data_IF_065710415420
#
_entry.id   IF_065710415420
#
_cell.length_a   1.000
_cell.length_b   1.000
_cell.length_c   1.000
_cell.angle_alpha   90.00
_cell.angle_beta   90.00
_cell.angle_gamma   90.00
#
_symmetry.space_group_name_H-M   'P 1'
#
loop_
_entity.id
_entity.type
_entity.pdbx_description
1 polymer ?
#
# COMPACT_ATOMS: atom_id res chain seq x y z
N UNK A 1 21.00 4.28 29.84
CA UNK A 1 19.96 3.12 28.39
C UNK A 1 19.98 2.33 29.04
N UNK A 2 18.80 1.68 29.17
CA UNK A 2 18.69 0.08 28.85
C UNK A 2 18.30 -0.52 27.64
N UNK A 3 19.55 -1.19 27.12
CA UNK A 3 19.92 -2.06 25.81
C UNK A 3 18.47 -3.24 26.54
N UNK A 4 17.51 -3.59 25.82
CA UNK A 4 16.90 -4.83 25.52
C UNK A 4 16.98 -5.74 24.56
N UNK A 5 17.26 -6.36 24.47
CA UNK A 5 17.28 -7.87 23.57
C UNK A 5 16.28 -8.78 23.90
N UNK A 6 15.27 -9.11 23.14
CA UNK A 6 14.77 -9.85 22.88
C UNK A 6 14.99 -10.75 21.98
N UNK A 7 15.03 -12.15 22.16
CA UNK A 7 15.71 -13.86 21.08
C UNK A 7 14.37 -13.70 20.88
N UNK A 8 14.53 -14.60 19.63
CA UNK A 8 13.32 -14.95 18.29
C UNK A 8 11.94 -15.55 19.35
N UNK A 9 13.04 -16.89 19.94
CA UNK A 9 11.92 -17.33 21.06
C UNK A 9 11.41 -17.59 22.14
N UNK A 10 11.30 -15.97 22.64
CA UNK A 10 11.25 -15.64 23.76
C UNK A 10 9.49 -14.84 23.53
N UNK A 11 9.36 -15.44 24.69
CA UNK A 11 7.68 -15.45 24.36
C UNK A 11 6.95 -14.22 24.13
N UNK A 12 7.49 -12.88 24.30
CA UNK A 12 7.70 -11.44 23.94
C UNK A 12 7.46 -10.86 22.82
N UNK A 13 8.38 -11.85 21.85
CA UNK A 13 8.92 -11.33 21.10
C UNK A 13 7.46 -11.56 19.72
N UNK A 14 6.32 -12.35 20.27
CA UNK A 14 5.19 -12.41 19.00
C UNK A 14 4.16 -10.90 19.25
N UNK A 15 4.23 -10.73 20.54
CA UNK A 15 3.77 -9.88 20.80
C UNK A 15 4.29 -7.95 20.55
N UNK A 16 5.87 -7.98 20.35
CA UNK A 16 6.64 -6.84 19.87
C UNK A 16 6.60 -6.91 18.35
N UNK A 17 6.44 -8.01 17.47
CA UNK A 17 6.73 -8.61 15.80
C UNK A 17 4.80 -7.70 15.91
N UNK A 18 3.75 -7.91 16.30
CA UNK A 18 2.79 -7.29 16.23
C UNK A 18 2.59 -5.60 16.00
N UNK A 19 2.97 -5.51 17.47
CA UNK A 19 3.16 -4.09 17.81
C UNK A 19 4.11 -2.78 16.95
N UNK A 20 4.94 -3.56 16.37
CA UNK A 20 5.87 -2.82 15.33
C UNK A 20 5.74 -3.33 13.72
N UNK A 21 4.65 -4.04 13.81
CA UNK A 21 4.14 -4.94 12.38
C UNK A 21 5.64 -5.32 11.41
N UNK A 22 6.62 -6.43 12.49
CA UNK A 22 7.40 -7.28 11.74
C UNK A 22 7.35 -7.95 11.16
N UNK A 23 7.36 -8.51 9.92
CA UNK A 23 7.02 -9.66 9.18
C UNK A 23 8.49 -10.65 8.86
N UNK A 24 9.63 -9.95 9.33
CA UNK A 24 10.59 -10.55 8.42
C UNK A 24 11.56 -11.33 10.04
N UNK A 25 12.97 -12.17 9.81
CA UNK A 25 13.15 -12.74 10.86
C UNK A 25 14.68 -11.54 11.17
N UNK A 26 14.74 -10.66 10.90
CA UNK A 26 15.91 -9.85 11.13
C UNK A 26 15.95 -9.39 12.53
N UNK A 27 17.37 -8.33 12.86
CA UNK A 27 17.68 -7.87 13.95
C UNK A 27 16.49 -6.41 13.78
N UNK A 28 15.65 -6.54 14.87
CA UNK A 28 14.51 -5.24 15.10
C UNK A 28 15.23 -4.25 16.41
N UNK A 29 15.49 -3.46 16.37
CA UNK A 29 15.63 -1.95 17.32
C UNK A 29 15.32 -1.23 17.71
N UNK A 30 14.33 -1.35 18.70
CA UNK A 30 13.59 -0.01 19.65
C UNK A 30 14.47 1.24 20.19
N UNK A 31 14.24 2.24 20.29
CA UNK A 31 14.98 3.00 21.04
C UNK A 31 14.14 3.65 21.58
N UNK A 32 14.35 3.59 23.61
CA UNK A 32 13.40 4.69 24.37
C UNK A 32 13.71 5.56 24.96
N UNK A 33 13.23 6.73 25.45
CA UNK A 33 13.38 7.76 26.35
C UNK A 33 13.27 7.06 28.01
N UNK A 34 13.39 8.11 28.88
CA UNK A 34 13.64 8.04 30.42
C UNK A 34 12.53 7.19 30.56
N UNK A 35 11.45 7.43 29.92
CA UNK A 35 10.01 6.98 30.68
C UNK A 35 9.52 5.72 29.95
N UNK A 36 10.34 5.16 28.80
CA UNK A 36 9.94 4.17 28.26
C UNK A 36 9.30 3.95 27.35
N UNK A 37 9.13 5.23 26.50
CA UNK A 37 8.34 5.63 25.41
C UNK A 37 9.41 5.75 24.44
N UNK A 38 8.33 5.76 22.71
CA UNK A 38 9.71 5.27 21.77
C UNK A 38 9.54 6.86 21.29
N UNK A 39 11.05 6.97 20.95
CA UNK A 39 11.98 7.63 20.19
C UNK A 39 12.58 7.04 18.66
N UNK A 40 12.27 5.80 18.42
CA UNK A 40 12.94 5.58 17.07
C UNK A 40 12.03 4.12 17.20
N UNK A 41 12.31 3.10 16.11
CA UNK A 41 12.02 2.10 15.63
C UNK A 41 12.34 1.42 14.58
N UNK A 42 13.56 0.39 14.30
CA UNK A 42 13.69 0.32 12.63
C UNK A 42 14.72 -1.20 12.72
N UNK A 43 14.76 -2.12 11.44
CA UNK A 43 15.69 -3.00 11.36
C UNK A 43 16.78 -2.78 11.22
N UNK A 44 17.65 -3.40 11.97
CA UNK A 44 18.86 -3.29 12.70
C UNK A 44 19.98 -3.54 11.17
N UNK A 45 19.44 -4.32 10.44
CA UNK A 45 19.64 -4.99 9.00
C UNK A 45 19.45 -4.01 8.15
N UNK A 46 19.80 -2.75 8.05
CA UNK A 46 19.43 -1.78 6.62
C UNK A 46 20.45 -2.00 5.72
N UNK A 47 21.19 -3.27 5.63
CA UNK A 47 22.31 -3.26 4.59
C UNK A 47 21.25 -3.65 3.26
N UNK A 48 20.92 -3.25 2.81
CA UNK A 48 19.80 -3.55 1.25
C UNK A 48 20.58 -3.88 0.39
N UNK A 49 21.55 -4.78 0.95
CA UNK A 49 22.85 -5.49 -0.36
C UNK A 49 22.80 -7.01 0.39
N UNK A 50 22.38 -7.76 1.72
CA UNK A 50 22.21 -8.85 1.93
C UNK A 50 23.30 -8.99 2.78
N UNK A 51 23.12 -10.04 3.36
CA UNK A 51 24.46 -10.08 4.11
C UNK A 51 26.05 -10.34 3.99
N UNK A 52 26.82 -9.22 3.39
CA UNK A 52 28.50 -9.75 3.02
C UNK A 52 28.94 -9.07 4.31
N UNK A 53 30.42 -9.97 4.02
CA UNK A 53 31.47 -9.55 4.93
C UNK A 53 31.36 -8.05 5.16
N UNK A 54 31.59 -7.25 3.92
CA UNK A 54 31.53 -5.54 4.17
C UNK A 54 30.83 -5.31 4.77
N UNK A 55 28.86 -5.64 4.67
CA UNK A 55 28.08 -4.89 5.50
C UNK A 55 28.22 -5.29 6.79
N UNK A 56 28.39 -6.42 7.27
CA UNK A 56 28.54 -7.12 8.53
C UNK A 56 29.31 -6.22 9.31
N UNK A 57 30.76 -5.94 8.79
CA UNK A 57 32.18 -4.99 9.30
C UNK A 57 31.40 -3.78 9.63
N UNK A 58 30.85 -3.44 8.71
CA UNK A 58 29.76 -2.14 9.11
C UNK A 58 28.81 -1.75 9.73
N UNK A 59 27.93 -3.03 10.28
CA UNK A 59 27.03 -2.99 10.39
C UNK A 59 26.55 -2.27 12.62
N UNK A 60 27.76 -2.32 13.45
CA UNK A 60 28.10 -1.88 14.51
C UNK A 60 28.25 -0.30 14.79
N UNK A 61 28.96 0.38 13.53
CA UNK A 61 28.96 1.70 12.75
C UNK A 61 27.59 2.42 12.88
N UNK A 62 27.23 1.91 12.00
CA UNK A 62 25.93 1.92 11.25
C UNK A 62 24.76 2.02 12.32
N UNK A 63 25.16 0.89 12.88
CA UNK A 63 23.82 0.93 14.33
C UNK A 63 23.68 1.97 15.66
N UNK A 64 25.18 1.98 15.63
CA UNK A 64 25.42 3.53 16.62
C UNK A 64 25.00 4.83 16.25
N UNK A 65 25.54 5.13 14.83
CA UNK A 65 24.70 5.89 14.44
C UNK A 65 23.66 6.52 14.33
N UNK A 66 22.78 5.45 14.08
CA UNK A 66 21.22 5.11 14.28
C UNK A 66 20.38 5.90 15.34
N UNK A 67 21.35 4.74 16.42
CA UNK A 67 21.20 4.64 17.82
C UNK A 67 21.01 6.45 18.45
N UNK A 68 22.13 7.22 18.21
CA UNK A 68 22.57 8.28 18.50
C UNK A 68 21.57 9.34 17.86
N UNK A 69 21.34 9.15 16.57
CA UNK A 69 20.19 10.01 15.53
C UNK A 69 18.62 9.71 16.60
N UNK A 70 18.57 8.59 16.99
CA UNK A 70 17.00 8.86 17.87
C UNK A 70 17.38 8.71 18.54
N UNK A 71 18.51 9.23 19.71
CA UNK A 71 18.44 10.09 20.94
C UNK A 71 18.33 11.41 20.91
N UNK A 72 18.38 11.90 19.45
CA UNK A 72 18.60 13.47 19.25
C UNK A 72 16.89 13.76 19.15
N UNK A 73 16.07 12.79 19.27
CA UNK A 73 14.47 13.40 19.01
C UNK A 73 13.96 13.73 20.68
N UNK A 74 13.38 14.97 20.20
CA UNK A 74 13.02 15.19 21.38
C UNK A 74 11.75 15.06 21.94
N UNK A 75 10.58 14.51 20.97
CA UNK A 75 9.50 13.67 21.45
C UNK A 75 9.15 12.38 20.97
N UNK A 76 8.61 11.95 22.05
CA UNK A 76 8.43 10.29 21.56
C UNK A 76 7.18 10.03 21.01
N UNK A 77 7.40 9.32 20.51
CA UNK A 77 5.82 8.87 19.46
C UNK A 77 4.10 9.01 20.54
N UNK A 78 4.51 8.74 21.81
CA UNK A 78 3.38 8.86 22.82
C UNK A 78 3.42 9.92 23.24
N UNK A 79 4.49 11.25 22.95
CA UNK A 79 3.98 12.71 23.26
C UNK A 79 3.85 13.39 22.09
N UNK A 80 3.83 12.82 20.70
CA UNK A 80 3.11 12.97 19.81
C UNK A 80 1.64 12.64 19.77
N UNK A 81 1.34 11.28 20.10
CA UNK A 81 0.00 10.91 20.14
C UNK A 81 -1.05 11.51 21.63
N UNK A 82 0.01 12.02 22.39
CA UNK A 82 -0.82 12.75 23.52
C UNK A 82 -1.19 14.11 23.00
N UNK A 83 -0.49 14.75 22.09
CA UNK A 83 -0.30 16.00 21.69
C UNK A 83 -2.09 16.11 20.39
N UNK A 84 -1.55 14.82 19.82
CA UNK A 84 -2.81 15.07 18.80
C UNK A 84 -4.07 15.01 19.72
N UNK A 85 -4.22 14.10 20.59
CA UNK A 85 -5.88 13.12 21.17
C UNK A 85 -6.00 14.80 22.06
N UNK A 86 -5.33 15.45 22.17
CA UNK A 86 -5.73 16.95 23.10
C UNK A 86 -6.31 18.05 22.19
N UNK A 87 -5.81 18.01 20.80
CA UNK A 87 -6.19 18.77 19.49
C UNK A 87 -6.51 17.76 18.49
N UNK A 88 -7.57 16.93 18.43
CA UNK A 88 -8.17 16.38 17.38
C UNK A 88 -8.39 16.78 15.97
N UNK A 89 -8.70 18.12 15.95
CA UNK A 89 -8.81 18.72 14.80
C UNK A 89 -7.80 19.68 14.22
N UNK A 90 -6.48 19.38 15.21
CA UNK A 90 -5.50 20.42 15.02
C UNK A 90 -4.59 19.34 13.62
N UNK A 91 -5.11 19.36 12.53
CA UNK A 91 -3.49 19.12 11.49
C UNK A 91 -2.32 18.87 11.37
N UNK A 92 -1.65 19.75 12.07
CA UNK A 92 -0.47 19.89 12.42
C UNK A 92 -0.01 18.99 12.96
N UNK A 93 -0.78 18.71 14.44
CA UNK A 93 -0.28 17.52 15.49
C UNK A 93 -0.93 16.46 14.65
N UNK A 94 -1.68 16.34 14.00
CA UNK A 94 -1.90 14.77 13.21
C UNK A 94 -0.30 15.08 11.95
N UNK A 95 -0.21 15.59 11.35
CA UNK A 95 1.14 15.10 10.04
C UNK A 95 1.97 15.05 11.22
N UNK A 96 2.40 15.22 12.39
CA UNK A 96 3.77 14.84 13.20
C UNK A 96 3.40 13.93 13.56
N UNK A 97 2.30 13.62 14.25
CA UNK A 97 2.14 11.91 14.58
C UNK A 97 2.23 11.00 13.73
N UNK A 98 1.22 11.34 12.61
CA UNK A 98 1.15 10.25 11.29
C UNK A 98 2.84 10.00 10.71
N UNK A 99 3.82 11.36 10.75
CA UNK A 99 4.66 11.45 9.70
C UNK A 99 5.72 10.34 10.73
N UNK A 100 5.65 10.18 12.18
CA UNK A 100 6.29 9.86 13.11
C UNK A 100 6.14 8.26 13.02
N UNK A 101 5.00 7.83 13.02
CA UNK A 101 4.22 6.58 12.52
C UNK A 101 5.33 5.62 11.51
N UNK A 102 5.12 6.76 10.47
CA UNK A 102 5.43 6.22 9.12
C UNK A 102 7.59 5.96 9.13
N UNK A 103 7.71 7.08 9.67
CA UNK A 103 9.38 6.83 10.27
C UNK A 103 9.75 6.06 10.83
N UNK A 104 9.15 5.55 12.15
CA UNK A 104 9.35 4.14 12.88
C UNK A 104 9.32 3.07 12.21
N UNK A 105 8.25 2.94 11.19
CA UNK A 105 7.82 1.46 10.30
C UNK A 105 6.47 1.19 10.74
N UNK A 106 5.94 1.86 11.84
CA UNK A 106 4.50 1.41 12.36
C UNK A 106 3.46 2.06 11.84
N UNK A 107 3.40 1.24 10.15
CA UNK A 107 2.42 1.57 9.34
C UNK A 107 1.43 1.24 9.18
N UNK A 108 1.11 0.09 10.14
CA UNK A 108 -0.54 -0.57 10.10
C UNK A 108 -1.37 0.56 11.36
N UNK A 109 -0.68 0.58 12.36
CA UNK A 109 -1.02 1.98 13.00
C UNK A 109 -1.02 3.07 12.33
N UNK A 110 -0.25 4.01 11.84
CA UNK A 110 -0.59 4.98 11.31
C UNK A 110 -1.87 4.99 10.23
N UNK A 111 -2.10 3.88 9.66
CA UNK A 111 -3.18 3.46 8.63
C UNK A 111 -4.89 3.40 9.46
N UNK A 112 -4.18 2.49 10.36
CA UNK A 112 -5.63 2.43 11.47
C UNK A 112 -5.73 3.60 11.74
N UNK A 113 -5.51 4.93 12.98
CA UNK A 113 -5.32 6.34 12.72
C UNK A 113 -6.33 7.19 11.60
N UNK A 114 -5.40 6.51 10.43
CA UNK A 114 -6.07 7.22 8.79
C UNK A 114 -7.75 6.72 9.19
N UNK A 115 -7.54 5.43 9.22
CA UNK A 115 -9.50 4.88 8.71
C UNK A 115 -9.99 5.34 9.94
N UNK A 116 -9.96 5.44 11.16
CA UNK A 116 -10.31 5.92 12.01
C UNK A 116 -11.09 7.26 12.19
N UNK A 117 -10.17 8.14 11.65
CA UNK A 117 -10.22 9.64 11.53
C UNK A 117 -11.04 10.08 9.86
N UNK A 118 -10.74 9.06 9.20
CA UNK A 118 -11.12 9.45 8.22
C UNK A 118 -13.01 9.36 8.06
N UNK A 119 -13.25 8.24 8.63
CA UNK A 119 -14.55 7.92 8.88
C UNK A 119 -15.32 8.98 9.80
N UNK A 120 -14.44 9.72 10.47
CA UNK A 120 -14.92 10.26 12.30
C UNK A 120 -16.19 11.26 11.82
N UNK A 121 -16.81 11.56 11.37
CA UNK A 121 -17.83 13.09 11.50
C UNK A 121 -17.67 13.97 12.14
N UNK A 122 -17.10 13.85 13.01
CA UNK A 122 -16.56 15.27 14.43
C UNK A 122 -15.58 16.04 13.79
N UNK A 123 -14.67 15.26 12.59
CA UNK A 123 -13.77 16.11 11.99
C UNK A 123 -13.62 16.94 10.90
N UNK A 124 -13.57 17.91 10.88
CA UNK A 124 -13.91 18.74 9.50
C UNK A 124 -13.04 17.48 8.52
N UNK A 125 -14.04 18.21 7.29
CA UNK A 125 -13.87 17.67 6.19
C UNK A 125 -12.70 17.42 5.15
N UNK A 126 -12.17 18.92 5.10
CA UNK A 126 -10.71 18.66 5.12
C UNK A 126 -9.60 17.60 5.39
N UNK A 127 -9.80 17.80 6.96
CA UNK A 127 -8.77 16.57 7.73
C UNK A 127 -8.96 15.47 7.41
N UNK A 128 -10.53 14.72 7.48
CA UNK A 128 -11.16 13.46 7.02
C UNK A 128 -10.60 13.08 5.51
N UNK A 129 -10.76 14.33 4.42
CA UNK A 129 -9.52 13.59 2.74
C UNK A 129 -8.14 13.53 3.14
N UNK A 130 -8.08 14.13 4.22
CA UNK A 130 -6.66 14.02 4.50
C UNK A 130 -5.89 12.94 5.13
N UNK A 131 -6.37 12.72 5.56
CA UNK A 131 -6.36 11.09 7.02
C UNK A 131 -6.41 9.82 5.81
N UNK A 132 -8.02 10.11 4.81
CA UNK A 132 -7.90 8.79 3.82
C UNK A 132 -6.77 8.49 3.02
N UNK A 133 -6.39 10.04 2.70
CA UNK A 133 -5.08 9.99 1.72
C UNK A 133 -3.57 9.34 2.29
N UNK A 134 -4.02 9.83 3.79
CA UNK A 134 -2.60 9.32 4.59
C UNK A 134 -2.70 7.48 4.51
N UNK A 135 -3.63 7.47 5.36
CA UNK A 135 -4.53 5.95 5.62
C UNK A 135 -3.48 5.29 3.99
N UNK A 136 -4.22 5.27 2.80
CA UNK A 136 -4.20 4.92 2.00
C UNK A 136 -2.79 5.00 1.65
N UNK A 137 -1.69 5.85 1.62
CA UNK A 137 -0.21 5.73 0.97
C UNK A 137 0.36 4.66 2.44
N UNK A 138 -0.09 5.09 3.10
CA UNK A 138 0.56 4.38 4.70
C UNK A 138 0.37 2.88 4.71
N UNK A 139 -0.61 2.03 4.05
CA UNK A 139 -0.81 0.76 3.65
C UNK A 139 0.51 0.37 2.88
N UNK A 140 0.87 -0.87 3.52
CA UNK A 140 2.02 -2.16 2.78
C UNK A 140 1.47 -1.91 1.54
N UNK A 141 2.06 -2.54 0.39
CA UNK A 141 1.77 -2.77 -1.07
C UNK A 141 1.46 -4.43 -1.17
N UNK A 142 1.84 -5.03 0.25
CA UNK A 142 2.45 -6.64 0.35
C UNK A 142 0.87 -7.29 1.22
N UNK A 143 -0.55 -7.12 0.59
CA UNK A 143 -1.82 -7.78 1.36
C UNK A 143 -1.94 -8.97 0.59
N UNK A 144 -2.65 -9.52 1.55
CA UNK A 144 -3.11 -10.84 1.23
C UNK A 144 -4.32 -10.54 -0.44
N UNK A 145 -4.68 -11.35 -1.16
CA UNK A 145 -5.19 -11.31 -2.74
C UNK A 145 -6.52 -10.32 -2.01
N UNK A 146 -7.42 -10.98 -1.02
CA UNK A 146 -8.26 -10.28 -1.22
C UNK A 146 -8.60 -8.68 -0.44
N UNK A 147 -7.56 -8.51 0.24
CA UNK A 147 -7.40 -7.27 0.75
C UNK A 147 -6.44 -6.62 -0.17
N UNK A 148 -5.83 -6.56 -0.97
CA UNK A 148 -5.26 -6.31 -2.27
C UNK A 148 -6.47 -5.36 -3.10
N UNK A 149 -7.70 -6.16 -3.52
CA UNK A 149 -8.50 -6.39 -4.26
C UNK A 149 -9.77 -5.11 -3.59
N UNK A 150 -9.85 -4.87 -2.31
CA UNK A 150 -10.55 -3.71 -1.10
C UNK A 150 -9.86 -3.10 -1.50
N UNK A 151 -8.27 -3.22 -0.63
CA UNK A 151 -7.49 -1.64 -0.68
C UNK A 151 -7.46 -1.18 -1.96
N UNK A 152 -7.79 -1.29 -3.51
CA UNK A 152 -7.73 -0.76 -4.58
C UNK A 152 -8.71 0.04 -5.07
N UNK A 153 -10.09 -0.64 -4.46
CA UNK A 153 -11.71 0.06 -4.59
C UNK A 153 -11.53 1.06 -3.59
N UNK A 154 -11.06 0.93 -2.04
CA UNK A 154 -10.53 2.00 -1.80
C UNK A 154 -9.47 3.15 -2.06
N UNK A 155 -9.09 2.89 -2.36
CA UNK A 155 -7.56 3.80 -3.01
C UNK A 155 -8.27 4.58 -4.27
N UNK A 156 -9.31 3.84 -5.16
CA UNK A 156 -9.61 4.74 -6.50
C UNK A 156 -10.83 4.89 -5.92
N UNK A 157 -11.90 5.06 -4.82
CA UNK A 157 -12.60 5.45 -4.27
C UNK A 157 -11.85 7.00 -4.07
N UNK A 158 -11.18 7.07 -3.01
CA UNK A 158 -10.17 8.15 -2.14
C UNK A 158 -9.82 9.11 -3.45
N UNK A 159 -9.17 8.86 -4.30
CA UNK A 159 -9.01 9.18 -5.49
C UNK A 159 -9.93 10.16 -6.05
N UNK A 160 -10.77 9.68 -6.41
CA UNK A 160 -12.06 10.00 -7.30
C UNK A 160 -12.86 11.00 -5.92
N UNK A 161 -12.74 10.76 -4.80
CA UNK A 161 -13.89 11.64 -3.93
C UNK A 161 -13.03 13.09 -3.62
N UNK A 162 -11.60 12.79 -3.61
CA UNK A 162 -10.33 13.53 -3.29
C UNK A 162 -9.42 14.16 -4.25
N UNK A 163 -10.17 14.82 -5.51
CA UNK A 163 -8.74 14.71 -6.35
C UNK A 163 -7.56 16.06 -6.37
N UNK A 164 -8.75 16.88 -5.41
CA UNK A 164 -7.79 17.94 -5.39
C UNK A 164 -6.84 18.03 -4.24
N UNK A 165 -6.50 17.41 -3.66
CA UNK A 165 -5.71 16.65 -2.33
C UNK A 165 -4.58 16.80 -3.00
N UNK A 166 -3.63 17.48 -2.07
CA UNK A 166 -1.94 17.72 -2.73
C UNK A 166 -1.34 16.11 -2.84
N UNK A 167 -1.69 15.04 -2.29
CA UNK A 167 -0.78 13.90 -2.31
C UNK A 167 -1.65 12.79 -3.20
N UNK A 168 -2.83 13.67 -3.93
CA UNK A 168 -4.05 12.69 -4.32
C UNK A 168 -3.12 12.09 -5.95
N UNK A 169 -1.87 12.57 -5.97
CA UNK A 169 -1.46 12.00 -7.45
C UNK A 169 -0.10 10.65 -6.88
N UNK A 170 -0.18 10.96 -5.87
CA UNK A 170 0.75 9.69 -5.01
C UNK A 170 0.06 7.77 -4.56
N UNK A 171 -1.35 8.68 -5.04
CA UNK A 171 -2.31 7.50 -5.02
C UNK A 171 -1.80 6.30 -6.72
N UNK A 172 -2.08 7.48 -7.44
CA UNK A 172 -1.85 6.52 -8.74
C UNK A 172 -1.12 5.27 -9.06
N UNK A 173 -0.01 5.61 -8.71
CA UNK A 173 1.02 4.17 -8.84
C UNK A 173 0.17 2.70 -7.83
N UNK A 174 -0.48 2.88 -6.93
CA UNK A 174 -1.31 2.00 -5.84
C UNK A 174 -2.23 1.54 -7.01
N UNK A 175 -2.77 2.43 -7.42
CA UNK A 175 -4.11 1.79 -8.71
C UNK A 175 -3.17 0.71 -9.97
N UNK A 176 -2.21 0.97 -10.04
CA UNK A 176 -1.84 0.14 -11.17
C UNK A 176 -1.28 -1.40 -11.03
N UNK A 177 -0.99 -1.48 -9.72
CA UNK A 177 -1.06 -2.85 -8.97
C UNK A 177 0.48 -3.75 -9.49
N UNK A 178 0.50 -4.75 -8.32
CA UNK A 178 1.54 -5.47 -8.15
C UNK A 178 0.51 -6.57 -8.89
N UNK A 179 1.13 -6.69 -10.41
CA UNK A 179 1.18 -7.75 -11.57
C UNK A 179 0.32 -8.43 -11.53
N UNK A 180 -1.10 -9.17 -10.44
CA UNK A 180 -1.86 -10.31 -10.03
C UNK A 180 -3.21 -10.07 -10.22
N UNK A 181 -3.52 -9.10 -10.82
CA UNK A 181 -4.68 -8.51 -10.91
C UNK A 181 -5.55 -8.73 -12.09
N UNK A 182 -6.66 -8.60 -12.29
CA UNK A 182 -7.87 -8.93 -13.51
C UNK A 182 -7.99 -7.89 -14.26
N UNK A 183 -8.09 -7.76 -15.33
CA UNK A 183 -8.64 -5.96 -16.32
C UNK A 183 -8.05 -5.13 -15.73
N UNK A 184 -6.94 -4.54 -15.46
CA UNK A 184 -6.17 -3.71 -15.08
C UNK A 184 -6.90 -2.81 -15.98
N UNK A 185 -6.19 -2.57 -17.62
CA UNK A 185 -6.55 -1.50 -18.28
C UNK A 185 -7.98 -1.16 -18.04
N UNK A 186 -9.39 -1.68 -18.10
CA UNK A 186 -10.74 -1.19 -18.08
C UNK A 186 -10.61 -0.62 -16.78
N UNK A 187 -10.54 -1.31 -15.28
CA UNK A 187 -10.76 -0.49 -14.20
C UNK A 187 -9.70 1.04 -14.32
N UNK A 188 -8.93 0.90 -14.70
CA UNK A 188 -8.14 1.83 -15.27
C UNK A 188 -8.48 3.62 -15.59
N UNK A 189 -8.97 2.66 -16.86
CA UNK A 189 -9.80 3.70 -17.82
C UNK A 189 -11.12 4.07 -17.13
N UNK A 190 -11.76 3.02 -15.97
CA UNK A 190 -13.33 3.28 -15.79
C UNK A 190 -12.89 4.63 -14.67
N UNK A 191 -11.26 4.38 -13.67
CA UNK A 191 -11.21 5.35 -13.02
C UNK A 191 -11.00 6.67 -13.42
N UNK A 192 -10.46 7.14 -14.67
CA UNK A 192 -9.82 8.14 -15.17
C UNK A 192 -11.17 8.84 -15.75
N UNK A 193 -12.12 7.98 -16.63
CA UNK A 193 -13.52 8.25 -16.80
C UNK A 193 -14.22 8.96 -15.28
N UNK A 194 -14.17 8.56 -14.34
CA UNK A 194 -14.50 9.15 -13.21
C UNK A 194 -14.01 10.58 -12.70
N UNK A 195 -12.71 10.40 -12.64
CA UNK A 195 -11.96 11.75 -12.70
C UNK A 195 -12.30 12.61 -13.46
N UNK A 196 -12.58 12.68 -14.78
CA UNK A 196 -12.97 13.24 -15.92
C UNK A 196 -14.42 13.81 -15.72
N UNK A 197 -15.02 12.83 -15.41
CA UNK A 197 -16.41 13.03 -14.64
C UNK A 197 -16.59 14.43 -13.87
N UNK A 198 -15.89 14.36 -12.71
CA UNK A 198 -15.76 14.98 -11.75
C UNK A 198 -15.02 16.17 -12.03
N UNK A 199 -14.14 16.15 -12.64
CA UNK A 199 -13.47 17.56 -13.11
C UNK A 199 -14.50 18.65 -14.23
N UNK A 200 -15.77 18.05 -14.84
CA UNK A 200 -16.76 18.63 -15.49
C UNK A 200 -17.49 19.89 -14.30
N UNK A 201 -17.36 19.17 -13.20
CA UNK A 201 -18.43 20.27 -11.95
C UNK A 201 -17.31 20.60 -11.52
N UNK A 202 -16.85 20.82 -12.10
CA UNK A 202 -15.58 21.94 -10.83
C UNK A 202 -15.11 23.34 -11.84
N UNK A 203 -14.97 24.25 -10.84
CA UNK A 203 -14.76 25.76 -11.00
C UNK A 203 -13.30 25.49 -12.08
N UNK A 204 -12.24 24.88 -11.35
CA UNK A 204 -10.81 24.46 -11.53
C UNK A 204 -10.97 23.50 -12.15
N UNK A 205 -11.30 22.60 -13.27
CA UNK A 205 -10.97 21.68 -13.67
C UNK A 205 -8.94 20.70 -14.10
N UNK A 206 -8.41 21.83 -13.91
CA UNK A 206 -7.29 21.57 -14.86
C UNK A 206 -6.06 20.73 -13.16
N UNK A 207 -6.52 20.89 -11.82
CA UNK A 207 -5.85 19.71 -11.21
C UNK A 207 -6.16 18.53 -11.43
N UNK A 208 -8.25 18.26 -11.28
CA UNK A 208 -8.21 16.87 -11.65
C UNK A 208 -7.75 16.15 -12.99
N UNK A 209 -7.94 17.07 -13.99
CA UNK A 209 -7.39 16.30 -15.34
C UNK A 209 -5.70 16.14 -15.31
N UNK A 210 -4.92 17.02 -14.59
CA UNK A 210 -3.81 16.61 -14.07
C UNK A 210 -3.57 14.72 -13.65
N UNK A 211 -4.15 14.52 -12.95
CA UNK A 211 -4.09 13.22 -12.22
C UNK A 211 -5.42 12.15 -13.23
N UNK A 212 -5.63 12.33 -14.12
CA UNK A 212 -6.74 11.69 -14.41
C UNK A 212 -5.33 11.40 -15.91
N UNK A 213 -5.02 12.28 -16.70
CA UNK A 213 -3.76 12.37 -17.61
C UNK A 213 -2.36 11.28 -16.79
N UNK A 214 -2.07 11.71 -15.79
CA UNK A 214 -1.27 10.87 -15.09
C UNK A 214 -1.19 9.65 -14.95
N UNK A 215 -2.34 9.18 -14.91
CA UNK A 215 -2.77 7.86 -14.58
C UNK A 215 -2.65 7.02 -15.96
N UNK A 216 -3.73 7.61 -17.13
CA UNK A 216 -3.86 7.58 -18.03
C UNK A 216 -1.64 7.25 -18.99
N UNK A 217 -1.05 8.53 -18.80
CA UNK A 217 0.41 8.18 -18.50
C UNK A 217 0.65 6.56 -18.12
N UNK A 218 0.80 6.25 -17.09
CA UNK A 218 0.86 5.06 -16.14
C UNK A 218 0.82 4.13 -16.50
N UNK A 219 -0.75 4.05 -17.23
CA UNK A 219 -0.87 3.27 -17.40
C UNK A 219 -0.14 2.74 -18.91
N UNK A 220 0.05 3.87 -19.89
CA UNK A 220 0.65 3.37 -20.56
C UNK A 220 1.89 2.90 -20.89
N UNK A 221 2.70 3.43 -19.58
CA UNK A 221 4.02 3.26 -19.50
C UNK A 221 3.94 1.43 -18.37
N UNK A 222 2.57 0.88 -18.05
CA UNK A 222 2.71 -0.58 -17.62
C UNK A 222 2.66 -1.45 -18.74
N UNK A 223 1.77 -1.23 -19.82
CA UNK A 223 1.30 -1.87 -20.60
C UNK A 223 2.96 -2.20 -21.59
N UNK A 224 3.40 -0.94 -21.90
CA UNK A 224 4.67 -0.98 -22.56
C UNK A 224 5.56 -2.11 -22.24
N UNK A 225 5.90 -1.56 -20.52
CA UNK A 225 6.47 -2.65 -19.59
C UNK A 225 6.13 -4.40 -19.84
N UNK A 226 4.84 -4.33 -20.03
CA UNK A 226 4.12 -5.76 -19.87
C UNK A 226 4.33 -6.23 -21.19
N UNK A 227 4.16 -5.80 -22.63
CA UNK A 227 4.96 -6.20 -23.63
C UNK A 227 6.53 -6.54 -24.21
N UNK A 228 7.39 -5.92 -23.10
CA UNK A 228 8.64 -6.00 -23.26
C UNK A 228 9.51 -7.10 -22.32
N UNK A 229 8.86 -6.88 -21.21
CA UNK A 229 9.33 -7.38 -19.51
C UNK A 229 8.89 -8.78 -20.01
N UNK A 230 8.31 -9.15 -20.72
CA UNK A 230 7.87 -11.15 -20.66
C UNK A 230 7.71 -11.64 -22.28
N UNK A 231 8.63 -11.30 -23.05
CA UNK A 231 9.20 -11.82 -24.12
C UNK A 231 8.47 -13.95 -23.83
N UNK A 232 8.63 -14.21 -23.34
CA UNK A 232 8.59 -15.80 -22.96
C UNK A 232 7.22 -16.07 -22.97
N UNK A 233 7.19 -16.97 -24.02
CA UNK A 233 5.89 -17.49 -24.19
C UNK A 233 5.07 -18.60 -23.28
N UNK A 234 6.01 -18.78 -22.31
CA UNK A 234 5.69 -19.64 -21.28
C UNK A 234 4.60 -19.27 -20.77
N UNK A 235 3.53 -20.64 -20.87
CA UNK A 235 2.03 -20.69 -20.53
C UNK A 235 1.92 -19.68 -18.97
N UNK A 236 2.42 -19.65 -18.11
CA UNK A 236 2.43 -18.65 -16.88
C UNK A 236 2.53 -16.95 -17.44
N UNK A 237 3.19 -17.03 -17.76
CA UNK A 237 3.55 -15.95 -19.17
C UNK A 237 2.37 -15.29 -19.92
N UNK A 238 1.80 -15.66 -20.55
CA UNK A 238 0.79 -15.49 -21.51
C UNK A 238 -0.53 -15.81 -20.47
N UNK A 239 -0.34 -16.19 -19.75
CA UNK A 239 -1.69 -16.35 -18.76
C UNK A 239 -1.51 -15.20 -18.06
N UNK A 240 -0.68 -14.41 -17.28
CA UNK A 240 -0.60 -13.48 -16.57
C UNK A 240 -0.92 -12.14 -17.61
N UNK A 241 -0.47 -11.89 -18.82
CA UNK A 241 -0.63 -11.08 -19.66
C UNK A 241 -2.39 -10.96 -19.99
N UNK A 242 -2.63 -12.31 -20.16
CA UNK A 242 -4.38 -12.80 -20.51
C UNK A 242 -5.08 -12.55 -19.33
N UNK A 243 -4.84 -12.45 -17.90
CA UNK A 243 -5.42 -11.86 -16.91
C UNK A 243 -5.39 -10.28 -16.52
N UNK A 244 -3.80 -9.51 -16.79
CA UNK A 244 -3.91 -8.36 -16.80
C UNK A 244 -5.00 -7.36 -17.70
N UNK A 245 -4.76 -8.21 -18.78
CA UNK A 245 -5.64 -7.75 -19.79
C UNK A 245 -7.56 -7.72 -19.65
N UNK A 246 -7.75 -8.58 -18.84
CA UNK A 246 -9.07 -8.71 -19.10
C UNK A 246 -9.69 -10.42 -19.38
N UNK A 247 -8.80 -10.93 -20.51
CA UNK A 247 -8.97 -12.32 -21.47
C UNK A 247 -9.26 -13.51 -20.54
N UNK A 248 -10.16 -13.36 -20.06
CA UNK A 248 -11.27 -14.37 -19.12
C UNK A 248 -10.71 -15.68 -19.79
N UNK A 249 -11.27 -15.76 -21.31
CA UNK A 249 -11.50 -17.20 -22.04
C UNK A 249 -9.44 -17.80 -21.92
N UNK A 250 -9.20 -16.86 -22.16
CA UNK A 250 -7.28 -17.62 -22.55
C UNK A 250 -6.70 -17.63 -20.89
N UNK A 251 -7.23 -16.92 -20.20
CA UNK A 251 -6.89 -17.35 -18.51
C UNK A 251 -7.31 -19.06 -18.51
N UNK A 252 -8.53 -18.92 -18.36
CA UNK A 252 -8.88 -20.42 -18.36
C UNK A 252 -8.52 -21.55 -19.50
N UNK A 253 -8.09 -21.39 -20.60
CA UNK A 253 -7.46 -22.56 -21.41
C UNK A 253 -6.37 -22.61 -21.17
N UNK A 254 -5.60 -21.67 -20.50
CA UNK A 254 -4.07 -21.46 -20.23
C UNK A 254 -3.84 -22.26 -18.62
N UNK A 255 -4.54 -21.86 -17.76
CA UNK A 255 -4.64 -22.53 -16.48
C UNK A 255 -5.43 -23.11 -15.63
N UNK A 256 -6.32 -23.75 -16.21
CA UNK A 256 -7.14 -24.95 -16.18
C UNK A 256 -6.85 -26.37 -16.55
N UNK A 257 -5.99 -26.22 -16.32
CA UNK A 257 -5.33 -27.54 -16.92
C UNK A 257 -3.67 -27.99 -15.88
N UNK A 258 -3.19 -29.23 -15.81
CA UNK A 258 -2.22 -29.78 -15.48
C UNK A 258 -0.70 -28.58 -16.10
N UNK A 259 0.16 -28.04 -15.76
CA UNK A 259 0.42 -28.63 -13.60
C UNK A 259 -0.04 -27.36 -13.33
N UNK A 260 -0.69 -26.45 -13.72
CA UNK A 260 -1.12 -25.06 -13.22
C UNK A 260 -2.72 -25.35 -12.54
N UNK A 261 -3.35 -26.13 -12.74
CA UNK A 261 -4.68 -26.32 -12.08
C UNK A 261 -4.64 -26.82 -10.36
N UNK A 262 -2.99 -27.29 -10.25
CA UNK A 262 -2.90 -27.59 -8.94
C UNK A 262 -2.02 -26.21 -7.85
N UNK A 263 -1.89 -25.36 -8.93
CA UNK A 263 -1.42 -23.80 -7.85
C UNK A 263 -2.92 -23.20 -6.86
N UNK A 264 -2.43 -22.71 -5.83
CA UNK A 264 -3.67 -21.88 -5.29
C UNK A 264 -3.94 -20.77 -5.81
N UNK A 265 -2.61 -20.34 -6.32
CA UNK A 265 -2.55 -18.65 -7.06
C UNK A 265 -3.50 -18.93 -8.45
N UNK A 266 -3.29 -20.00 -9.39
CA UNK A 266 -4.11 -19.90 -10.80
C UNK A 266 -5.19 -20.32 -10.82
N UNK A 267 -5.58 -21.11 -9.26
CA UNK A 267 -7.04 -21.49 -9.13
C UNK A 267 -7.79 -20.27 -9.21
N UNK A 268 -7.33 -19.51 -8.12
CA UNK A 268 -7.78 -17.69 -7.55
C UNK A 268 -7.92 -16.99 -9.38
N UNK A 269 -7.24 -17.06 -10.41
CA UNK A 269 -7.03 -16.42 -11.25
C UNK A 269 -8.66 -17.17 -12.62
N UNK A 270 -8.21 -18.37 -12.53
CA UNK A 270 -9.85 -19.22 -12.73
C UNK A 270 -11.06 -18.63 -12.85
N UNK A 271 -10.92 -18.97 -11.13
CA UNK A 271 -12.55 -18.25 -10.82
C UNK A 271 -12.31 -17.18 -10.84
N UNK A 272 -12.01 -15.81 -10.74
CA UNK A 272 -11.81 -14.57 -11.49
C UNK A 272 -12.44 -14.28 -12.91
N UNK A 273 -11.83 -15.23 -13.80
CA UNK A 273 -12.07 -15.25 -14.92
C UNK A 273 -13.48 -15.74 -15.10
N UNK A 274 -13.96 -17.12 -14.83
CA UNK A 274 -14.83 -17.44 -14.60
C UNK A 274 -16.17 -16.71 -14.45
N UNK A 275 -16.06 -16.39 -13.22
CA UNK A 275 -16.87 -14.68 -12.77
C UNK A 275 -17.40 -13.66 -13.56
N UNK A 276 -16.32 -13.26 -14.15
CA UNK A 276 -15.78 -12.53 -15.60
C UNK A 276 -16.59 -12.77 -16.83
N UNK A 277 -16.75 -13.84 -17.23
CA UNK A 277 -17.76 -14.73 -18.33
C UNK A 277 -19.00 -14.16 -17.83
N UNK A 278 -19.53 -15.19 -16.63
CA UNK A 278 -20.34 -15.34 -16.05
C UNK A 278 -21.51 -14.13 -16.10
N UNK A 279 -20.57 -12.50 -15.37
CA UNK A 279 -21.68 -10.88 -15.36
C UNK A 279 -21.29 -10.71 -16.74
N UNK A 280 -20.60 -11.19 -17.98
CA UNK A 280 -20.76 -10.85 -19.26
C UNK A 280 -22.31 -11.65 -19.70
N UNK A 281 -22.38 -12.40 -19.22
CA UNK A 281 -23.47 -13.76 -19.77
C UNK A 281 -24.32 -13.43 -19.25
N UNK A 282 -24.68 -12.59 -17.92
CA UNK A 282 -25.68 -12.25 -17.47
C UNK A 282 -26.04 -10.54 -18.37
N UNK A 283 -25.09 -9.73 -18.72
CA UNK A 283 -25.52 -9.06 -19.64
C UNK A 283 -25.65 -8.58 -20.90
N UNK A 284 -25.76 -9.84 -21.39
CA UNK A 284 -26.38 -9.81 -22.46
C UNK A 284 -28.09 -9.83 -22.29
N UNK A 285 -28.61 -8.96 -23.45
CA UNK A 285 -29.75 -8.59 -23.33
C UNK A 285 -30.38 -10.14 -23.62
N UNK A 286 -31.47 -10.80 -23.67
CA UNK A 286 -32.35 -11.98 -23.77
C UNK A 286 -32.59 -11.45 -25.36
N UNK A 287 -32.43 -12.45 -25.96
CA UNK A 287 -33.16 -12.25 -27.67
C UNK A 287 -34.87 -11.82 -26.70
N UNK A 288 -35.31 -10.58 -27.62
CA UNK A 288 -36.46 -10.25 -27.76
C UNK A 288 -37.34 -10.73 -28.74
#
# INVERSE_FOLDING_TARGET
MTVAACRRDHPAADSLRREFDINVLNVWVVVLDGRGEILDSFMGDTAAGGCTEDATAKFPALLAERIDRALLVTETVEDLQRAWEAAPDDRAAFDRYATRLQETGAHRRCAEICREGGGNGAFPSALRAHMRVLGALSQPLYTDRTRREAFRTEVEEILVQNPLHPRAGELIPRLLGGGDDFNVPTRVQACIARLEAAARSEVDPAPILVHAQALAAALARQAERMAVSRPDERDASRAYRAHWNGDARAVIEILDKPPHDADPRYRGWVAEARAALERAGAAAPGPQ
#
